data_IF_145127598316
#
_entry.id   IF_145127598316
#
_cell.length_a   1.000
_cell.length_b   1.000
_cell.length_c   1.000
_cell.angle_alpha   90.00
_cell.angle_beta   90.00
_cell.angle_gamma   90.00
#
_symmetry.space_group_name_H-M   'P 1'
#
loop_
_entity.id
_entity.type
_entity.pdbx_description
1 polymer ?
#
# COMPACT_ATOMS: atom_id res chain seq x y z
N UNK A 1 -2.06 2.11 -3.77
CA UNK A 1 -0.97 3.21 -3.97
C UNK A 1 -0.23 3.06 -2.27
N UNK A 2 1.33 3.56 -2.55
CA UNK A 2 2.40 3.02 -1.67
C UNK A 2 2.84 4.59 -1.34
N UNK A 3 3.69 4.29 -0.45
CA UNK A 3 4.99 5.48 0.28
C UNK A 3 6.04 4.58 0.79
N UNK A 4 7.05 5.78 1.76
CA UNK A 4 7.82 4.87 1.42
C UNK A 4 8.08 5.60 3.11
N UNK A 5 9.39 5.20 3.92
CA UNK A 5 9.76 6.00 5.00
C UNK A 5 11.31 5.72 4.76
N UNK A 6 11.99 6.80 4.99
CA UNK A 6 13.20 6.78 5.10
C UNK A 6 14.10 7.95 5.95
N UNK A 7 15.09 7.67 6.80
CA UNK A 7 16.16 8.69 7.68
C UNK A 7 14.71 9.62 7.97
N UNK A 8 13.64 8.98 8.98
CA UNK A 8 12.36 9.41 9.70
C UNK A 8 12.05 10.65 8.93
N UNK A 9 11.78 10.35 7.42
CA UNK A 9 11.02 11.25 6.30
C UNK A 9 9.91 10.14 5.86
N UNK A 10 8.98 10.41 5.74
CA UNK A 10 7.84 9.95 5.08
C UNK A 10 7.55 10.31 3.79
N UNK A 11 7.45 9.74 2.36
CA UNK A 11 8.03 10.08 1.27
C UNK A 11 6.93 9.14 0.12
N UNK A 12 6.16 10.42 -0.46
CA UNK A 12 5.26 9.66 -1.70
C UNK A 12 5.84 9.12 -2.93
N UNK A 13 5.60 8.34 -3.01
CA UNK A 13 6.22 7.59 -4.40
C UNK A 13 6.94 8.13 -5.61
N UNK A 14 6.24 9.66 -5.48
CA UNK A 14 7.21 10.19 -6.86
C UNK A 14 8.44 11.23 -6.12
N UNK A 15 8.64 11.80 -4.68
CA UNK A 15 9.36 12.00 -3.57
C UNK A 15 11.15 11.58 -3.54
N UNK A 16 10.65 9.52 -3.55
CA UNK A 16 11.68 8.39 -2.89
C UNK A 16 13.19 9.16 -4.25
N UNK A 17 13.05 9.29 -5.28
CA UNK A 17 13.91 9.41 -5.77
C UNK A 17 15.11 10.49 -5.37
N UNK A 18 14.14 11.36 -5.24
CA UNK A 18 15.02 12.77 -4.90
C UNK A 18 15.92 12.69 -3.35
N UNK A 19 15.05 12.49 -2.85
CA UNK A 19 15.79 11.74 -1.14
C UNK A 19 16.45 10.43 -1.66
N UNK A 20 16.84 9.60 -1.94
CA UNK A 20 17.75 8.69 -1.97
C UNK A 20 19.02 9.25 -2.17
N UNK A 21 20.35 8.41 -1.66
CA UNK A 21 21.60 8.96 -1.97
C UNK A 21 22.18 8.48 -3.36
N UNK A 22 21.59 7.11 -4.04
CA UNK A 22 21.90 7.24 -5.62
C UNK A 22 20.47 7.50 -6.14
N UNK A 23 20.64 7.45 -6.90
CA UNK A 23 19.62 7.99 -8.39
C UNK A 23 18.58 6.94 -8.25
N UNK A 24 17.54 6.33 -8.19
CA UNK A 24 16.65 5.50 -8.90
C UNK A 24 16.33 5.57 -10.22
N UNK A 25 15.87 4.74 -10.58
CA UNK A 25 14.70 4.96 -12.01
C UNK A 25 13.15 4.95 -11.36
N UNK A 26 12.88 5.93 -10.91
CA UNK A 26 11.11 6.59 -10.76
C UNK A 26 10.69 6.68 -11.95
N UNK A 27 11.01 6.27 -13.02
CA UNK A 27 10.20 6.44 -14.43
C UNK A 27 8.40 6.10 -14.09
N UNK A 28 7.64 6.40 -15.03
CA UNK A 28 5.98 5.62 -14.26
C UNK A 28 6.34 4.55 -15.02
N UNK A 29 7.23 3.83 -15.72
CA UNK A 29 7.46 2.36 -16.37
C UNK A 29 7.65 1.71 -14.84
N UNK A 30 8.43 2.13 -14.13
CA UNK A 30 9.22 1.24 -13.07
C UNK A 30 8.11 1.77 -11.87
N UNK A 31 7.26 2.07 -11.82
CA UNK A 31 6.49 2.71 -10.87
C UNK A 31 5.02 1.53 -10.85
N UNK A 32 4.76 1.73 -12.34
CA UNK A 32 3.53 1.03 -12.98
C UNK A 32 3.86 -0.73 -13.21
N UNK A 33 4.86 -1.14 -13.42
CA UNK A 33 5.41 -2.44 -13.39
C UNK A 33 5.43 -2.93 -11.82
N UNK A 34 6.15 -2.12 -10.51
CA UNK A 34 5.33 -2.14 -8.84
C UNK A 34 4.01 -2.72 -8.82
N UNK A 35 3.61 -1.64 -9.32
CA UNK A 35 1.55 -1.35 -9.46
C UNK A 35 1.12 -2.93 -10.07
N UNK A 36 1.37 -3.20 -10.97
CA UNK A 36 1.30 -4.55 -12.30
C UNK A 36 1.46 -6.06 -11.13
N UNK A 37 3.03 -5.87 -10.54
CA UNK A 37 3.34 -6.77 -9.88
C UNK A 37 2.60 -7.40 -8.04
N UNK A 38 2.03 -5.99 -7.73
CA UNK A 38 1.03 -6.24 -6.46
C UNK A 38 -0.23 -6.40 -6.78
N UNK A 39 -0.31 -5.90 -7.83
CA UNK A 39 -2.32 -6.60 -8.76
C UNK A 39 -2.38 -7.77 -8.61
N UNK A 40 -1.01 -8.23 -9.19
CA UNK A 40 -1.24 -9.71 -9.42
C UNK A 40 -0.96 -10.92 -8.20
N UNK A 41 -0.58 -10.25 -6.88
CA UNK A 41 -0.44 -10.35 -5.76
C UNK A 41 -1.72 -10.79 -4.91
N UNK A 42 -1.85 -9.87 -5.14
CA UNK A 42 -3.53 -9.60 -5.40
C UNK A 42 -4.72 -10.51 -5.54
N UNK A 43 -4.32 -10.27 -6.86
CA UNK A 43 -5.18 -11.32 -7.51
C UNK A 43 -4.98 -13.10 -7.40
N UNK A 44 -3.43 -13.29 -6.76
CA UNK A 44 -3.60 -15.01 -6.74
C UNK A 44 -3.91 -15.06 -5.00
N UNK A 45 -4.25 -14.02 -4.02
CA UNK A 45 -4.57 -14.28 -2.73
C UNK A 45 -6.21 -14.56 -2.85
N UNK A 46 -6.93 -13.95 -4.01
CA UNK A 46 -8.02 -13.52 -4.25
C UNK A 46 -8.28 -14.94 -4.22
N UNK A 47 -7.55 -15.81 -5.32
CA UNK A 47 -7.65 -16.89 -5.78
C UNK A 47 -7.93 -18.13 -4.60
N UNK A 48 -6.95 -18.07 -3.85
CA UNK A 48 -6.06 -18.94 -2.73
C UNK A 48 -7.89 -18.70 -1.66
N UNK A 49 -8.00 -17.23 -1.38
CA UNK A 49 -9.41 -17.71 -0.64
C UNK A 49 -10.67 -18.39 -1.07
N UNK A 50 -10.54 -18.25 -2.78
CA UNK A 50 -11.97 -18.57 -3.02
C UNK A 50 -11.29 -20.40 -2.97
N UNK A 51 -10.51 -20.69 -3.16
CA UNK A 51 -10.37 -22.31 -3.02
C UNK A 51 -10.39 -22.90 -2.32
N UNK A 52 -10.07 -21.94 -0.61
CA UNK A 52 -10.13 -22.59 0.68
C UNK A 52 -11.66 -22.03 0.85
N UNK A 53 -11.98 -21.93 -0.08
CA UNK A 53 -14.21 -21.35 0.13
C UNK A 53 -14.34 -20.54 1.40
N UNK A 54 -12.89 -19.55 1.33
CA UNK A 54 -13.32 -18.35 2.31
C UNK A 54 -13.30 -16.69 1.95
N UNK A 55 -13.91 -15.98 2.72
CA UNK A 55 -13.80 -14.59 2.15
C UNK A 55 -12.66 -13.93 1.98
N UNK A 56 -12.26 -13.25 0.91
CA UNK A 56 -10.75 -12.51 0.67
C UNK A 56 -11.18 -11.43 1.55
N UNK A 57 -10.36 -10.52 1.69
CA UNK A 57 -10.31 -8.78 2.14
C UNK A 57 -10.61 -8.00 0.97
N UNK A 58 -11.37 -7.15 1.14
CA UNK A 58 -11.60 -6.01 0.26
C UNK A 58 -10.75 -4.60 0.73
N UNK A 59 -9.91 -4.24 1.64
CA UNK A 59 -8.86 -3.47 2.02
C UNK A 59 -8.05 -4.28 2.65
N UNK A 60 -6.56 -3.57 2.44
CA UNK A 60 -5.67 -4.20 2.89
C UNK A 60 -4.69 -2.96 3.77
N UNK A 61 -4.16 -2.57 4.62
CA UNK A 61 -3.10 -1.41 4.96
C UNK A 61 -1.42 -2.67 5.67
N UNK A 62 -0.57 -2.74 4.78
CA UNK A 62 0.42 -3.12 5.23
C UNK A 62 1.59 -2.34 5.14
N UNK A 63 2.35 -2.39 6.59
CA UNK A 63 3.64 -1.92 6.64
C UNK A 63 4.95 -2.96 6.70
N UNK A 64 5.93 -2.50 5.89
CA UNK A 64 6.67 -3.73 5.97
C UNK A 64 8.01 -3.07 6.57
N UNK A 65 8.55 -3.42 8.05
CA UNK A 65 9.52 -2.63 8.34
C UNK A 65 10.78 -3.40 8.25
N UNK A 66 11.86 -3.13 7.20
CA UNK A 66 12.91 -3.85 6.68
C UNK A 66 14.09 -3.89 7.36
N UNK A 67 14.04 -3.06 8.78
CA UNK A 67 15.25 -2.56 9.66
C UNK A 67 14.92 -3.83 10.81
N UNK A 68 13.31 -4.10 11.20
CA UNK A 68 13.38 -4.62 12.07
C UNK A 68 12.93 -6.01 11.75
N UNK A 69 12.63 -6.43 10.20
CA UNK A 69 12.04 -7.30 9.31
C UNK A 69 11.10 -7.87 9.64
N UNK A 70 9.92 -6.78 10.68
CA UNK A 70 8.85 -6.88 10.55
C UNK A 70 7.16 -6.19 10.21
N UNK A 71 6.38 -7.16 9.48
CA UNK A 71 5.31 -7.52 8.59
C UNK A 71 4.42 -6.52 9.75
N UNK A 72 3.57 -5.52 9.27
CA UNK A 72 1.97 -5.02 10.12
C UNK A 72 1.29 -4.84 9.47
N UNK A 73 0.04 -5.46 9.13
CA UNK A 73 -0.75 -5.91 8.42
C UNK A 73 -2.35 -5.53 9.01
N UNK A 74 -3.06 -4.95 8.32
CA UNK A 74 -4.78 -4.32 8.78
C UNK A 74 -5.51 -4.61 7.68
N UNK A 75 -6.63 -5.85 7.56
CA UNK A 75 -7.49 -6.16 6.69
C UNK A 75 -9.15 -5.55 6.98
N UNK A 76 -9.87 -5.28 6.05
CA UNK A 76 -11.29 -5.18 6.38
C UNK A 76 -12.19 -6.07 4.94
N UNK A 77 -13.30 -6.35 5.48
CA UNK A 77 -13.86 -7.28 4.91
C UNK A 77 -15.23 -6.79 4.43
N UNK A 78 -15.55 -5.11 4.87
CA UNK A 78 -16.92 -4.46 4.43
C UNK A 78 -17.36 -4.19 3.23
N UNK A 79 -16.04 -4.39 2.11
CA UNK A 79 -17.10 -3.52 1.08
C UNK A 79 -17.46 -2.67 1.14
N UNK A 80 -16.96 -1.67 1.69
CA UNK A 80 -17.09 -0.06 1.86
C UNK A 80 -17.80 1.28 0.64
N UNK A 81 -16.52 0.92 -0.28
CA UNK A 81 -16.51 1.36 -1.62
C UNK A 81 -17.91 1.21 -2.07
N UNK A 82 -18.87 0.34 -2.18
CA UNK A 82 -19.97 -0.47 -2.73
C UNK A 82 -20.96 -0.05 -2.50
N UNK A 83 -20.96 0.75 -1.19
CA UNK A 83 -22.01 1.29 -0.09
C UNK A 83 -21.98 2.83 -0.18
N UNK A 84 -21.02 3.36 -0.38
CA UNK A 84 -20.51 4.74 -0.06
C UNK A 84 -19.96 5.44 -1.69
N UNK A 85 -20.73 6.10 -2.34
CA UNK A 85 -20.01 6.51 -3.36
C UNK A 85 -19.26 7.95 -3.52
N UNK A 86 -19.27 8.53 -2.07
CA UNK A 86 -18.36 9.75 -1.91
C UNK A 86 -17.05 9.15 -1.18
N UNK A 87 -17.09 7.83 -0.97
CA UNK A 87 -15.87 7.35 -0.51
C UNK A 87 -15.00 7.27 -1.27
N UNK A 88 -13.89 7.63 -1.65
CA UNK A 88 -12.81 7.60 -2.78
C UNK A 88 -11.67 7.03 -2.21
N UNK A 89 -10.96 6.19 -2.62
CA UNK A 89 -10.14 4.97 -1.93
C UNK A 89 -8.72 5.99 -2.07
N UNK A 90 -8.42 7.05 -2.88
CA UNK A 90 -7.42 8.07 -3.08
C UNK A 90 -7.57 8.94 -1.53
N UNK A 91 -8.63 9.35 -1.03
CA UNK A 91 -8.14 10.39 -0.25
C UNK A 91 -8.32 9.60 1.16
N UNK A 92 -8.94 8.32 1.37
CA UNK A 92 -8.79 7.18 2.46
C UNK A 92 -7.67 6.55 2.72
N UNK A 93 -6.26 6.57 1.45
CA UNK A 93 -5.13 6.56 1.72
C UNK A 93 -4.28 7.46 2.06
N UNK A 94 -5.10 8.82 1.43
CA UNK A 94 -4.14 10.02 2.16
C UNK A 94 -4.57 10.64 3.60
N UNK A 95 -5.33 9.93 4.58
CA UNK A 95 -5.59 9.80 5.66
C UNK A 95 -4.79 9.32 6.05
N UNK A 96 -4.84 7.57 5.94
CA UNK A 96 -3.84 6.72 6.12
C UNK A 96 -2.54 7.42 6.49
N UNK A 97 -1.94 7.78 5.20
CA UNK A 97 -0.60 8.33 5.15
C UNK A 97 -0.59 9.23 6.54
N UNK A 98 -1.50 9.78 6.38
CA UNK A 98 -0.79 10.99 7.33
C UNK A 98 -0.89 10.42 8.83
N UNK A 99 -2.04 9.64 8.96
CA UNK A 99 -2.27 9.12 10.15
C UNK A 99 -0.92 7.93 11.17
N UNK A 100 -0.33 7.58 9.76
CA UNK A 100 1.24 6.58 9.87
C UNK A 100 2.26 7.96 10.36
N UNK A 101 2.21 9.02 9.58
CA UNK A 101 3.22 9.87 9.87
C UNK A 101 3.10 10.64 11.35
N UNK A 102 1.61 10.64 11.99
CA UNK A 102 1.21 11.45 13.06
C UNK A 102 1.64 9.91 14.31
N UNK A 103 1.85 9.14 13.73
CA UNK A 103 1.65 7.61 15.02
C UNK A 103 3.60 7.66 14.77
N UNK A 104 4.36 8.48 13.93
CA UNK A 104 5.66 7.58 13.55
C UNK A 104 6.17 6.34 13.26
N UNK A 105 5.01 5.22 12.65
CA UNK A 105 4.29 3.82 12.11
C UNK A 105 5.98 3.69 11.09
#
# INVERSE_FOLDING_TARGET
MFFFKSNNHYLDRDEISDYLPNKIDSSDEIQFSLLRIGAQDIERMVKLCQEYNREHPTEMWLIYDAQKNSFDSRYSYEGRYDKDEELLPRLEFEKWFEEVKENQL
#
